data_IF_794169042200
#
_entry.id   IF_794169042200
#
_cell.length_a   1.000
_cell.length_b   1.000
_cell.length_c   1.000
_cell.angle_alpha   90.00
_cell.angle_beta   90.00
_cell.angle_gamma   90.00
#
_symmetry.space_group_name_H-M   'P 1'
#
loop_
_entity.id
_entity.type
_entity.pdbx_description
1 polymer ?
#
# COMPACT_ATOMS: atom_id res chain seq x y z
N UNK A 1 -11.29 -36.98 22.66
CA UNK A 1 -10.73 -38.18 21.25
C UNK A 1 -11.73 -38.17 20.71
N UNK A 2 -11.43 -37.90 19.22
CA UNK A 2 -12.35 -38.06 17.58
C UNK A 2 -11.44 -38.40 16.22
N UNK A 3 -11.56 -39.41 15.70
CA UNK A 3 -10.96 -40.28 14.86
C UNK A 3 -12.02 -39.81 13.83
N UNK A 4 -11.82 -39.24 12.42
CA UNK A 4 -12.29 -39.65 11.37
C UNK A 4 -11.80 -39.81 10.64
N UNK A 5 -11.51 -41.23 9.64
CA UNK A 5 -11.38 -41.61 8.47
C UNK A 5 -12.61 -40.80 7.56
N UNK A 6 -11.81 -39.88 6.73
CA UNK A 6 -13.38 -40.00 5.45
C UNK A 6 -12.17 -39.39 4.41
N UNK A 7 -11.18 -39.64 3.01
CA UNK A 7 -11.33 -39.35 2.12
C UNK A 7 -12.25 -38.76 1.47
N UNK A 8 -10.78 -37.02 0.93
CA UNK A 8 -11.97 -36.27 -0.04
C UNK A 8 -11.98 -34.95 0.32
N UNK A 9 -10.73 -34.08 0.01
CA UNK A 9 -10.46 -32.78 -0.22
C UNK A 9 -10.71 -32.11 1.46
N UNK A 10 -10.01 -31.63 2.09
CA UNK A 10 -9.73 -30.57 3.25
C UNK A 10 -9.93 -29.61 2.64
N UNK A 11 -11.92 -29.27 3.07
CA UNK A 11 -12.23 -27.74 2.89
C UNK A 11 -12.00 -27.42 4.22
N UNK A 12 -10.71 -26.62 4.48
CA UNK A 12 -10.24 -26.15 5.59
C UNK A 12 -11.32 -25.24 6.22
N UNK A 13 -12.51 -25.32 6.71
CA UNK A 13 -13.40 -24.33 7.72
C UNK A 13 -12.28 -23.92 8.73
N UNK A 14 -11.98 -23.00 8.19
CA UNK A 14 -10.77 -21.79 9.29
C UNK A 14 -11.91 -21.45 10.46
N UNK A 15 -12.03 -22.27 11.62
CA UNK A 15 -13.05 -20.81 12.52
C UNK A 15 -12.28 -19.78 12.56
N UNK A 16 -13.26 -18.75 12.71
CA UNK A 16 -13.05 -17.51 12.81
C UNK A 16 -12.76 -16.72 13.76
N UNK A 17 -11.94 -17.24 14.60
CA UNK A 17 -11.16 -16.76 15.47
C UNK A 17 -10.38 -15.81 14.88
N UNK A 18 -10.46 -14.22 15.56
CA UNK A 18 -10.09 -12.88 14.54
C UNK A 18 -9.21 -13.18 13.71
N UNK A 19 -9.73 -13.38 12.70
CA UNK A 19 -8.71 -13.38 11.42
C UNK A 19 -8.45 -11.48 11.06
N UNK A 20 -7.80 -11.52 11.35
CA UNK A 20 -6.61 -9.84 11.12
C UNK A 20 -6.67 -9.90 9.50
N UNK A 21 -7.34 -10.26 8.81
CA UNK A 21 -7.84 -10.06 7.49
C UNK A 21 -8.32 -8.86 7.35
N UNK A 22 -7.19 -7.79 6.66
CA UNK A 22 -7.47 -6.88 5.71
C UNK A 22 -9.13 -6.41 5.45
N UNK A 23 -9.84 -5.76 5.78
CA UNK A 23 -11.16 -5.57 5.07
C UNK A 23 -10.41 -5.42 3.81
N UNK A 24 -11.84 -5.39 3.01
CA UNK A 24 -12.18 -4.78 1.34
C UNK A 24 -12.12 -3.16 1.02
N UNK A 25 -12.27 -2.61 2.45
CA UNK A 25 -12.55 -1.08 2.60
C UNK A 25 -10.96 -0.71 2.95
N UNK A 26 -10.64 -1.25 3.97
CA UNK A 26 -9.21 -0.81 4.02
C UNK A 26 -7.98 -1.34 2.38
N UNK A 27 -8.47 -1.99 1.56
CA UNK A 27 -7.36 -2.20 0.86
C UNK A 27 -8.25 -1.48 -0.40
N UNK A 28 -9.30 -0.74 -0.22
CA UNK A 28 -9.73 0.30 -1.32
C UNK A 28 -9.53 1.55 -0.58
N UNK A 29 -9.24 1.67 0.25
CA UNK A 29 -8.59 2.99 0.29
C UNK A 29 -7.15 3.52 0.59
N UNK A 30 -6.49 2.14 0.10
CA UNK A 30 -5.42 2.21 0.57
C UNK A 30 -5.19 2.53 -1.06
N UNK A 31 -5.78 1.81 -1.98
CA UNK A 31 -5.30 2.07 -3.13
C UNK A 31 -5.69 3.12 -3.63
N UNK A 32 -6.67 3.94 -3.25
CA UNK A 32 -7.09 5.12 -3.36
C UNK A 32 -5.99 6.66 -2.70
N UNK A 33 -5.41 6.37 -1.57
CA UNK A 33 -4.79 6.92 -1.32
C UNK A 33 -3.50 7.01 -1.94
N UNK A 34 -2.69 5.27 -2.80
CA UNK A 34 -1.44 5.43 -3.40
C UNK A 34 -2.01 5.86 -4.72
N UNK A 35 -3.10 5.91 -5.21
CA UNK A 35 -3.18 6.51 -6.41
C UNK A 35 -3.31 8.10 -6.76
N UNK A 36 -3.54 8.65 -5.40
CA UNK A 36 -3.70 10.14 -5.01
C UNK A 36 -2.54 10.77 -5.33
N UNK A 37 -1.80 9.81 -4.44
CA UNK A 37 0.23 10.34 -4.16
C UNK A 37 0.50 10.47 -5.25
N UNK A 38 -0.15 9.39 -6.25
CA UNK A 38 1.37 9.31 -7.56
C UNK A 38 0.56 10.35 -8.74
N UNK A 39 -0.54 10.85 -8.20
CA UNK A 39 -1.15 12.04 -9.25
C UNK A 39 -0.40 13.24 -8.37
N UNK A 40 -0.72 13.87 -6.81
CA UNK A 40 0.33 14.29 -6.63
C UNK A 40 1.75 14.65 -7.04
N UNK A 41 2.31 13.82 -7.01
CA UNK A 41 3.62 13.63 -7.64
C UNK A 41 3.74 13.86 -8.91
N UNK A 42 3.19 13.42 -10.05
CA UNK A 42 2.58 14.18 -11.29
C UNK A 42 2.59 15.78 -11.00
N UNK A 43 1.88 16.07 -10.61
CA UNK A 43 1.65 17.48 -10.37
C UNK A 43 2.38 18.47 -9.99
N UNK A 44 3.36 17.92 -8.80
CA UNK A 44 4.52 18.70 -8.28
C UNK A 44 5.75 18.40 -9.23
N UNK A 45 5.89 17.90 -9.71
CA UNK A 45 6.99 17.80 -10.67
C UNK A 45 6.68 18.37 -12.03
N UNK A 46 5.53 18.65 -12.45
CA UNK A 46 5.03 19.70 -13.21
C UNK A 46 5.33 21.56 -12.90
N UNK A 47 4.74 21.11 -11.57
CA UNK A 47 5.55 22.60 -10.98
C UNK A 47 7.05 22.95 -10.97
N UNK A 48 7.55 21.73 -10.59
CA UNK A 48 8.95 21.76 -10.14
C UNK A 48 9.86 22.71 -11.80
N UNK A 49 9.38 21.93 -13.37
CA UNK A 49 9.93 22.11 -14.25
C UNK A 49 9.44 23.98 -14.28
N UNK A 50 8.33 24.17 -13.85
CA UNK A 50 7.92 25.90 -14.78
C UNK A 50 8.37 26.60 -13.25
N UNK A 51 8.83 26.11 -12.18
CA UNK A 51 10.01 27.39 -11.43
C UNK A 51 11.24 27.26 -11.87
N UNK A 52 11.75 25.90 -12.44
CA UNK A 52 13.30 25.93 -13.19
C UNK A 52 12.97 26.47 -14.25
N UNK A 53 12.03 26.62 -15.26
CA UNK A 53 12.17 27.74 -15.86
C UNK A 53 11.64 28.99 -16.23
N UNK A 54 12.01 29.24 -14.89
CA UNK A 54 11.65 31.08 -14.39
C UNK A 54 13.01 31.09 -13.36
N UNK A 55 14.30 30.37 -13.40
CA UNK A 55 15.33 30.33 -12.75
C UNK A 55 14.95 30.73 -11.32
N UNK A 56 13.97 29.89 -10.70
CA UNK A 56 14.02 29.62 -9.61
C UNK A 56 14.22 27.70 -8.99
N UNK A 57 15.63 27.81 -9.73
CA UNK A 57 16.08 26.47 -9.04
C UNK A 57 16.14 25.68 -7.77
N UNK A 58 16.44 26.84 -6.17
CA UNK A 58 16.52 26.19 -5.34
C UNK A 58 14.78 25.46 -5.19
N UNK A 59 13.68 26.54 -5.38
CA UNK A 59 12.65 26.05 -4.95
C UNK A 59 11.76 24.63 -5.84
N UNK A 60 12.37 24.73 -7.22
CA UNK A 60 12.52 23.36 -8.24
C UNK A 60 13.12 22.43 -7.76
N UNK A 61 14.16 22.14 -6.99
CA UNK A 61 14.83 21.23 -6.16
C UNK A 61 13.90 20.95 -5.14
N UNK A 62 13.95 22.02 -4.33
CA UNK A 62 12.82 21.54 -3.11
C UNK A 62 11.18 20.60 -3.59
N UNK A 63 10.70 21.57 -4.50
CA UNK A 63 9.81 20.52 -4.93
C UNK A 63 9.92 18.89 -5.72
N UNK A 64 11.28 18.79 -6.11
CA UNK A 64 11.62 17.03 -6.32
C UNK A 64 11.86 16.29 -5.59
N UNK A 65 12.72 17.06 -4.16
CA UNK A 65 12.97 16.56 -3.07
C UNK A 65 11.97 16.11 -2.37
N UNK A 66 10.39 17.06 -2.61
CA UNK A 66 9.58 16.34 -1.59
C UNK A 66 8.38 15.31 -2.16
N UNK A 67 8.75 15.10 -3.97
CA UNK A 67 8.31 14.77 -4.51
C UNK A 67 9.25 13.08 -4.54
N UNK A 68 10.28 12.80 -4.12
CA UNK A 68 11.14 11.69 -3.97
C UNK A 68 10.61 10.64 -2.83
N UNK A 69 10.43 11.80 -1.51
CA UNK A 69 9.54 11.50 -0.27
C UNK A 69 8.23 10.95 -0.60
N UNK A 70 7.87 11.74 -1.48
CA UNK A 70 6.40 11.20 -1.74
C UNK A 70 5.72 9.93 -2.41
N UNK A 71 6.94 9.44 -3.52
CA UNK A 71 6.99 8.07 -4.17
C UNK A 71 7.21 7.58 -3.03
N UNK A 72 8.52 7.74 -2.07
CA UNK A 72 8.39 6.22 -1.08
C UNK A 72 7.41 6.01 -0.69
N UNK A 73 6.79 7.05 -0.14
CA UNK A 73 5.68 6.65 0.88
C UNK A 73 4.38 5.94 -0.33
N UNK A 74 4.19 6.60 -1.50
CA UNK A 74 3.55 5.57 -2.23
C UNK A 74 3.70 4.35 -2.27
N UNK A 75 5.35 4.16 -2.86
CA UNK A 75 5.78 2.78 -2.86
C UNK A 75 5.38 2.07 -1.99
N UNK A 76 5.62 2.06 -0.68
CA UNK A 76 5.76 1.56 0.99
C UNK A 76 4.07 1.23 0.77
N UNK A 77 2.72 2.42 0.63
CA UNK A 77 1.53 2.28 0.96
C UNK A 77 1.32 0.85 -0.18
N UNK A 78 2.00 1.05 -1.44
CA UNK A 78 1.70 -0.04 -2.34
C UNK A 78 2.26 -2.05 -2.02
N UNK A 79 3.17 -1.70 -1.51
CA UNK A 79 4.14 -2.79 -0.92
C UNK A 79 2.84 -3.45 0.27
N UNK A 80 2.33 -2.21 1.24
CA UNK A 80 1.51 -2.85 2.20
C UNK A 80 0.06 -3.44 1.19
N UNK A 81 -0.31 -3.01 0.62
CA UNK A 81 -1.22 -2.95 0.02
C UNK A 81 -0.97 -4.25 -1.31
N UNK A 82 0.21 -4.76 -1.37
CA UNK A 82 0.07 -6.19 -2.13
C UNK A 82 -0.21 -6.80 -1.21
N UNK A 83 0.88 -7.06 -0.31
CA UNK A 83 0.70 -7.69 1.35
C UNK A 83 -0.47 -7.94 1.58
N UNK A 84 -1.44 -6.68 1.91
CA UNK A 84 -2.72 -6.66 2.31
C UNK A 84 -3.53 -7.96 1.32
N UNK A 85 -3.83 -7.58 0.03
CA UNK A 85 -4.46 -8.55 -0.92
C UNK A 85 -3.54 -10.01 -0.99
N UNK A 86 -2.55 -10.36 -0.57
CA UNK A 86 -2.11 -11.66 -0.34
C UNK A 86 -1.81 -12.24 0.73
N UNK A 87 -3.07 -11.60 1.42
CA UNK A 87 -2.89 -12.19 2.95
C UNK A 87 -2.13 -12.16 4.06
N UNK A 88 -0.65 -11.88 3.70
CA UNK A 88 0.60 -11.61 4.68
C UNK A 88 0.53 -10.67 5.63
N UNK A 89 -0.83 -9.61 5.92
CA UNK A 89 -0.69 -8.73 7.03
C UNK A 89 -0.92 -10.09 8.02
N UNK A 90 -0.97 -10.99 7.93
CA UNK A 90 -1.26 -11.94 8.89
C UNK A 90 0.08 -12.10 9.92
N UNK A 91 1.23 -11.66 9.40
CA UNK A 91 2.61 -11.82 9.84
C UNK A 91 2.99 -10.33 10.54
N UNK A 92 2.57 -9.97 11.51
CA UNK A 92 2.77 -9.33 12.44
C UNK A 92 1.98 -9.50 13.84
N UNK A 93 1.50 -10.08 14.27
CA UNK A 93 0.71 -10.40 15.17
C UNK A 93 1.00 -12.03 15.50
N UNK A 94 2.24 -12.15 16.09
CA UNK A 94 2.75 -13.81 16.67
C UNK A 94 4.03 -12.92 17.52
N UNK A 95 3.70 -11.87 18.32
CA UNK A 95 4.70 -12.02 19.75
C UNK A 95 3.31 -12.33 21.30
#
# INVERSE_FOLDING_TARGET
>A
SAQIKSSGRYRFVIKADHTNVPTADLVRSMGEMAETLGRTCTSLLSAAVRLAETDLDEEAQQLVDLTKALQHAEHEALMHLNDARSGLLVKLSKH
#
